data_IF_053466968873
#
_entry.id   IF_053466968873
#
_cell.length_a   1.000
_cell.length_b   1.000
_cell.length_c   1.000
_cell.angle_alpha   90.00
_cell.angle_beta   90.00
_cell.angle_gamma   90.00
#
_symmetry.space_group_name_H-M   'P 1'
#
loop_
_entity.id
_entity.type
_entity.pdbx_description
1 polymer ?
#
# COMPACT_ATOMS: atom_id res chain seq x y z
N UNK A 1 -26.00 -3.81 5.13
CA UNK A 1 -25.38 -2.84 4.01
C UNK A 1 -24.09 -3.08 4.34
N UNK A 2 -23.07 -3.15 3.54
CA UNK A 2 -21.68 -3.57 2.87
C UNK A 2 -21.63 -1.69 3.28
N UNK A 3 -20.83 -1.58 3.68
CA UNK A 3 -19.95 -0.29 4.16
C UNK A 3 -19.03 -0.05 2.66
N UNK A 4 -18.87 1.27 2.15
CA UNK A 4 -17.52 1.94 1.03
C UNK A 4 -16.70 1.79 1.86
N UNK A 5 -15.56 0.97 2.21
CA UNK A 5 -14.14 0.97 2.86
C UNK A 5 -13.37 1.78 1.67
N UNK A 6 -12.78 2.86 2.50
CA UNK A 6 -11.82 3.80 1.52
C UNK A 6 -10.02 3.10 2.13
N UNK A 7 -9.42 2.63 1.55
CA UNK A 7 -7.96 2.62 1.88
C UNK A 7 -6.71 3.29 1.42
N UNK A 8 -6.09 3.77 2.36
CA UNK A 8 -4.42 3.74 1.48
C UNK A 8 -3.70 2.44 1.24
N UNK A 9 -2.94 2.82 0.09
CA UNK A 9 -1.96 1.57 -0.07
C UNK A 9 -0.60 2.50 0.17
N UNK A 10 -0.09 1.46 0.93
CA UNK A 10 1.68 1.75 0.74
C UNK A 10 2.52 0.56 0.04
N UNK A 11 3.06 1.29 -0.76
CA UNK A 11 3.44 0.13 -1.69
C UNK A 11 5.26 0.54 -1.44
N UNK A 12 6.00 -0.58 -0.59
CA UNK A 12 7.05 -0.40 0.05
C UNK A 12 8.86 -0.76 -0.79
N UNK A 13 9.06 -0.56 -1.21
CA UNK A 13 10.48 -0.78 -2.02
C UNK A 13 11.75 -0.42 -1.49
N UNK A 14 12.81 -1.60 -1.14
CA UNK A 14 14.14 -1.47 -0.57
C UNK A 14 14.82 -0.77 -2.35
N UNK A 15 16.04 0.54 -2.12
CA UNK A 15 16.32 0.88 -3.27
C UNK A 15 17.46 0.17 -3.90
N UNK A 16 17.54 -0.88 -2.72
CA UNK A 16 19.12 -1.87 -2.96
C UNK A 16 18.09 -3.46 -3.84
N UNK A 17 17.15 -3.34 -4.11
CA UNK A 17 15.84 -4.55 -4.51
C UNK A 17 15.88 -5.75 -3.60
N UNK A 18 16.31 -5.84 -2.30
CA UNK A 18 16.53 -6.52 -0.94
C UNK A 18 15.04 -6.73 -0.34
N UNK A 19 14.41 -7.96 0.12
CA UNK A 19 13.08 -7.74 0.56
C UNK A 19 13.13 -6.55 2.10
N UNK A 20 11.71 -5.92 1.61
CA UNK A 20 11.39 -4.59 3.19
C UNK A 20 10.36 -5.71 3.80
N UNK A 21 10.78 -6.07 5.12
CA UNK A 21 9.84 -6.86 5.81
C UNK A 21 10.27 -7.06 7.20
N UNK A 22 11.36 -5.73 8.12
CA UNK A 22 11.11 -5.62 9.43
C UNK A 22 9.53 -4.87 10.20
N UNK A 23 8.93 -5.63 10.36
CA UNK A 23 8.02 -4.77 11.26
C UNK A 23 8.21 -3.62 11.97
N UNK A 24 9.33 -2.97 12.49
CA UNK A 24 9.52 -2.25 12.74
C UNK A 24 9.76 -0.74 11.49
N UNK A 25 10.44 -1.00 10.40
CA UNK A 25 11.11 -0.17 9.18
C UNK A 25 9.32 0.02 8.76
N UNK A 26 8.72 -0.78 8.65
CA UNK A 26 7.56 -0.76 8.18
C UNK A 26 6.60 0.05 9.15
N UNK A 27 6.31 -0.28 10.70
CA UNK A 27 5.79 0.88 11.01
C UNK A 27 6.23 1.83 11.24
N UNK A 28 7.31 2.52 11.42
CA UNK A 28 8.38 3.33 10.83
C UNK A 28 7.52 4.15 9.81
N UNK A 29 7.55 4.08 8.89
CA UNK A 29 7.01 4.19 7.75
C UNK A 29 5.81 4.34 7.92
N UNK A 30 5.19 3.91 7.74
CA UNK A 30 3.74 3.81 8.47
C UNK A 30 3.21 5.36 9.26
N UNK A 31 3.84 5.37 10.02
CA UNK A 31 4.07 6.37 11.34
C UNK A 31 4.45 7.64 10.46
N UNK A 32 5.65 7.67 9.68
CA UNK A 32 5.80 9.17 8.94
C UNK A 32 4.76 9.09 8.02
N UNK A 33 4.14 8.11 7.04
CA UNK A 33 3.17 8.47 6.13
C UNK A 33 1.87 9.13 6.60
N UNK A 34 1.64 8.24 7.01
CA UNK A 34 0.24 8.21 7.19
C UNK A 34 -0.09 9.03 8.75
N UNK A 35 0.92 8.55 10.17
CA UNK A 35 0.60 8.55 11.37
C UNK A 35 0.40 7.60 12.31
N UNK A 36 1.35 7.83 13.64
CA UNK A 36 1.27 7.34 14.69
C UNK A 36 -0.29 6.81 14.64
N UNK A 37 -1.25 7.12 15.14
CA UNK A 37 -2.41 6.61 15.11
C UNK A 37 -3.29 5.32 14.48
N UNK A 38 -2.90 5.54 13.22
CA UNK A 38 -3.67 4.60 11.99
C UNK A 38 -3.19 3.43 12.52
N UNK A 39 -3.88 2.24 11.79
CA UNK A 39 -3.46 1.08 11.91
C UNK A 39 -3.14 0.73 10.30
N UNK A 40 -2.26 -0.50 10.27
CA UNK A 40 -1.86 -1.01 9.01
C UNK A 40 -2.35 -2.52 8.99
N UNK A 41 -2.83 -2.96 7.95
CA UNK A 41 -2.46 -4.65 7.21
C UNK A 41 -1.87 -5.21 6.58
N UNK A 42 -1.41 -5.79 6.67
CA UNK A 42 -0.12 -6.38 5.85
C UNK A 42 -0.83 -7.67 4.77
N UNK A 43 -1.22 -8.03 4.04
CA UNK A 43 -1.90 -9.03 3.40
C UNK A 43 -1.11 -9.87 2.36
N UNK A 44 -0.87 -11.03 2.55
CA UNK A 44 -0.53 -12.00 2.12
C UNK A 44 -1.38 -12.31 1.29
N UNK A 45 -1.92 -12.29 -0.08
CA UNK A 45 -2.73 -12.79 -1.42
C UNK A 45 -3.22 -14.39 -1.10
N UNK A 46 -4.30 -14.59 -1.77
CA UNK A 46 -4.12 -16.17 -2.14
C UNK A 46 -3.70 -16.31 -3.50
N UNK A 47 -2.90 -17.55 -3.08
CA UNK A 47 -2.28 -18.37 -4.16
C UNK A 47 -2.22 -17.71 -5.62
N UNK A 48 -3.61 -17.75 -5.82
CA UNK A 48 -4.12 -17.38 -7.12
C UNK A 48 -3.71 -16.20 -7.51
N UNK A 49 -3.98 -15.47 -7.39
CA UNK A 49 -3.40 -13.75 -6.72
C UNK A 49 -1.98 -13.37 -7.22
N UNK A 50 -1.19 -14.01 -6.70
CA UNK A 50 -0.06 -13.66 -5.97
C UNK A 50 0.66 -13.43 -7.57
N UNK A 51 1.61 -12.43 -7.48
CA UNK A 51 2.49 -11.68 -8.12
C UNK A 51 3.68 -10.79 -8.02
N UNK A 52 4.83 -12.31 -7.93
CA UNK A 52 6.00 -11.80 -7.24
C UNK A 52 6.90 -11.97 -8.51
N UNK A 53 7.03 -10.31 -8.61
CA UNK A 53 7.70 -9.14 -9.93
C UNK A 53 8.53 -8.54 -9.35
N UNK A 54 8.48 -7.96 -7.99
CA UNK A 54 9.35 -7.19 -6.95
C UNK A 54 9.57 -7.50 -5.32
N UNK A 55 10.09 -7.43 -4.81
CA UNK A 55 10.80 -7.46 -3.57
C UNK A 55 9.81 -6.21 -2.85
N UNK A 56 8.98 -6.05 -3.05
CA UNK A 56 7.90 -5.16 -2.57
C UNK A 56 6.61 -5.71 -1.55
N UNK A 57 6.41 -4.59 -0.40
CA UNK A 57 5.60 -4.96 0.51
C UNK A 57 4.43 -4.16 0.58
N UNK A 58 3.40 -4.68 1.04
CA UNK A 58 1.98 -3.53 0.99
C UNK A 58 1.35 -3.50 1.81
N UNK A 59 1.21 -2.19 2.46
CA UNK A 59 0.26 -2.45 4.00
C UNK A 59 -1.06 -1.53 3.54
N UNK A 60 -2.30 -1.79 3.71
CA UNK A 60 -3.41 -0.87 3.61
C UNK A 60 -3.74 -0.88 5.04
N UNK A 61 -4.06 0.79 4.82
CA UNK A 61 -4.36 1.57 6.19
C UNK A 61 -6.15 2.06 6.10
N UNK A 62 -6.91 1.95 6.88
CA UNK A 62 -8.10 2.45 6.63
C UNK A 62 -7.93 4.31 6.85
N UNK A 63 -9.00 4.67 5.32
CA UNK A 63 -8.90 6.17 5.34
C UNK A 63 -10.15 6.39 6.27
N UNK A 64 -10.47 7.85 7.22
CA UNK A 64 -11.32 8.50 7.86
C UNK A 64 -11.17 9.61 7.07
N UNK A 65 -13.03 9.62 6.71
CA UNK A 65 -13.47 10.69 6.19
C UNK A 65 -12.81 12.02 6.41
N UNK A 66 -12.06 12.55 6.99
CA UNK A 66 -11.16 13.67 7.33
C UNK A 66 -9.93 13.26 6.68
N UNK A 67 -9.37 12.41 6.23
CA UNK A 67 -8.06 12.06 5.65
C UNK A 67 -7.83 12.69 4.35
N UNK A 68 -7.06 13.84 4.15
CA UNK A 68 -6.95 14.51 2.66
C UNK A 68 -5.29 12.96 2.08
N UNK A 69 -5.74 13.27 0.88
CA UNK A 69 -4.63 12.38 0.38
C UNK A 69 -3.33 13.32 0.62
N UNK A 70 -2.38 12.33 1.33
CA UNK A 70 -1.09 12.81 1.81
C UNK A 70 -0.06 11.96 0.53
N UNK A 71 -0.02 12.71 -0.10
CA UNK A 71 0.81 12.17 -1.43
C UNK A 71 2.75 12.66 -1.19
N UNK A 72 2.95 12.05 -0.45
CA UNK A 72 4.52 11.93 -0.55
C UNK A 72 5.37 11.40 -1.68
N UNK A 73 5.88 12.20 -2.35
CA UNK A 73 6.74 11.18 -3.47
C UNK A 73 8.00 10.92 -3.09
N UNK A 74 8.25 9.80 -2.96
CA UNK A 74 9.26 9.35 -2.47
C UNK A 74 9.84 8.13 -4.08
N UNK A 75 9.96 8.48 -4.96
CA UNK A 75 10.53 7.80 -6.09
C UNK A 75 10.01 6.76 -6.51
N UNK A 76 9.25 6.92 -8.02
CA UNK A 76 8.89 6.15 -8.87
C UNK A 76 8.16 6.29 -9.65
N UNK A 77 7.57 6.53 -11.21
CA UNK A 77 6.86 7.43 -11.67
C UNK A 77 5.27 7.56 -12.05
N UNK A 78 4.24 8.32 -11.48
CA UNK A 78 3.22 8.33 -12.32
C UNK A 78 2.06 8.64 -11.53
N UNK A 79 1.03 9.41 -11.57
CA UNK A 79 0.00 9.57 -10.56
C UNK A 79 -1.16 8.46 -10.85
N UNK A 80 -1.61 7.74 -9.94
CA UNK A 80 -2.18 6.67 -10.11
C UNK A 80 -3.50 6.86 -8.71
N UNK A 81 -4.70 7.32 -9.67
CA UNK A 81 -6.01 7.50 -8.48
C UNK A 81 -6.50 6.18 -8.84
N UNK A 82 -6.44 4.84 -8.00
CA UNK A 82 -7.02 3.77 -7.84
C UNK A 82 -8.24 4.19 -6.97
N UNK A 83 -9.19 4.49 -7.67
CA UNK A 83 -11.06 3.97 -6.97
C UNK A 83 -10.99 2.73 -7.00
N UNK A 84 -10.73 2.35 -5.41
CA UNK A 84 -11.00 0.47 -4.91
C UNK A 84 -12.18 0.17 -5.42
N UNK A 85 -12.81 -0.15 -6.59
CA UNK A 85 -13.82 -0.92 -7.02
C UNK A 85 -12.84 -2.00 -7.76
N UNK A 86 -12.88 -3.21 -6.80
CA UNK A 86 -12.58 -4.60 -7.63
C UNK A 86 -11.97 -4.36 -9.35
N UNK A 87 -10.90 -4.16 -9.65
CA UNK A 87 -10.66 -4.47 -10.95
C UNK A 87 -9.23 -5.25 -11.31
N UNK A 88 -9.54 -6.54 -11.63
CA UNK A 88 -8.50 -7.54 -12.35
C UNK A 88 -8.21 -7.14 -13.59
N UNK A 89 -7.21 -6.06 -13.25
CA UNK A 89 -6.30 -5.36 -15.13
C UNK A 89 -5.32 -6.05 -14.94
N UNK A 90 -4.93 -6.59 -15.99
CA UNK A 90 -3.31 -7.49 -16.48
C UNK A 90 -2.67 -6.34 -17.07
N UNK A 91 -1.61 -6.03 -16.40
CA UNK A 91 -0.73 -5.00 -16.56
C UNK A 91 -0.01 -5.57 -18.13
N UNK A 92 -0.09 -4.64 -19.00
CA UNK A 92 0.81 -5.15 -20.19
C UNK A 92 2.30 -4.78 -19.90
N UNK A 93 2.81 -5.78 -20.74
CA UNK A 93 4.45 -5.98 -20.02
C UNK A 93 5.29 -4.86 -20.89
#
# INVERSE_FOLDING_TARGET
MAKDIKVWELSILRKDGQPAHDWRDLQAIKTMMVGAEYEAIELYPAESRVIDVANETHLFVEMTEDDKPVCVHVGRFGRREVNSVLAGGQRPL
#
